data_IF_746720316309
#
_entry.id   IF_746720316309
#
_cell.length_a   1.000
_cell.length_b   1.000
_cell.length_c   1.000
_cell.angle_alpha   90.00
_cell.angle_beta   90.00
_cell.angle_gamma   90.00
#
_symmetry.space_group_name_H-M   'P 1'
#
loop_
_entity.id
_entity.type
_entity.pdbx_description
1 polymer ?
#
# COMPACT_ATOMS: atom_id res chain seq x y z
N UNK A 1 -4.34 12.14 9.79
CA UNK A 1 -4.75 12.77 8.58
C UNK A 1 -4.38 11.95 7.19
N UNK A 2 -5.33 11.90 6.36
CA UNK A 2 -5.17 11.28 5.15
C UNK A 2 -5.09 12.53 3.95
N UNK A 3 -3.85 13.07 3.07
CA UNK A 3 -3.90 13.64 2.63
C UNK A 3 -3.73 13.24 0.90
N UNK A 4 -4.43 13.88 0.36
CA UNK A 4 -4.57 13.42 -1.63
C UNK A 4 -3.75 14.83 -2.29
N UNK A 5 -2.44 14.97 -2.66
CA UNK A 5 -1.91 15.99 -2.80
C UNK A 5 -2.42 15.53 -4.84
N UNK A 6 -2.80 16.96 -5.07
CA UNK A 6 -3.07 16.69 -6.48
C UNK A 6 -2.63 17.61 -7.04
N UNK A 7 -1.81 16.80 -8.38
CA UNK A 7 -1.45 17.56 -9.55
C UNK A 7 -2.02 18.91 -10.03
N UNK A 8 -1.43 19.62 -10.81
CA UNK A 8 -2.60 20.87 -11.95
C UNK A 8 -3.47 19.95 -12.58
N UNK A 9 -3.26 18.52 -12.70
CA UNK A 9 -4.19 18.11 -14.13
C UNK A 9 -5.17 17.11 -12.97
N UNK A 10 -4.87 16.60 -11.71
CA UNK A 10 -5.76 15.96 -10.89
C UNK A 10 -6.67 17.13 -10.28
N UNK A 11 -5.61 18.00 -9.86
CA UNK A 11 -7.14 19.09 -9.25
C UNK A 11 -7.83 19.85 -10.45
N UNK A 12 -7.67 19.80 -11.86
CA UNK A 12 -8.58 20.05 -12.74
C UNK A 12 -10.01 18.89 -12.86
N UNK A 13 -8.97 17.92 -12.54
CA UNK A 13 -9.87 16.58 -12.89
C UNK A 13 -11.27 16.69 -11.82
N UNK A 14 -10.64 17.20 -10.84
CA UNK A 14 -11.82 16.98 -9.38
C UNK A 14 -12.62 18.44 -9.17
N UNK A 15 -11.95 19.62 -10.05
CA UNK A 15 -12.96 20.91 -10.02
C UNK A 15 -13.98 20.54 -11.28
N UNK A 16 -15.56 21.03 -10.86
CA UNK A 16 -15.68 21.41 -12.25
C UNK A 16 -16.51 22.39 -11.82
N UNK A 17 -17.38 23.13 -12.65
CA UNK A 17 -18.09 24.30 -12.72
C UNK A 17 -19.56 23.87 -13.53
N UNK A 18 -20.89 23.84 -12.25
CA UNK A 18 -22.34 23.84 -12.62
C UNK A 18 -23.00 24.61 -11.73
N UNK A 19 -23.97 25.01 -13.06
CA UNK A 19 -24.95 25.94 -12.88
C UNK A 19 -23.80 27.81 -12.38
N UNK A 20 -22.60 27.91 -12.86
CA UNK A 20 -21.80 28.86 -12.65
C UNK A 20 -21.53 28.53 -11.65
N UNK A 21 -20.97 27.81 -10.62
CA UNK A 21 -20.41 27.53 -9.37
C UNK A 21 -19.34 26.83 -9.39
N UNK A 22 -18.07 27.06 -8.87
CA UNK A 22 -16.74 25.64 -8.71
C UNK A 22 -17.36 25.21 -7.69
N UNK A 23 -17.55 23.90 -7.82
CA UNK A 23 -17.11 22.51 -7.00
C UNK A 23 -15.71 21.83 -6.96
N UNK A 24 -15.42 21.75 -6.05
CA UNK A 24 -13.91 21.71 -5.81
C UNK A 24 -14.12 20.60 -4.91
N UNK A 25 -13.42 19.56 -4.64
CA UNK A 25 -12.86 19.46 -2.90
C UNK A 25 -12.01 19.73 -2.56
N UNK A 26 -10.87 20.40 -3.20
CA UNK A 26 -9.46 21.02 -2.52
C UNK A 26 -9.81 22.17 -1.95
N UNK A 27 -9.11 21.78 -0.86
CA UNK A 27 -8.82 22.97 0.00
C UNK A 27 -7.00 23.35 0.36
N UNK A 28 -6.90 24.31 1.12
CA UNK A 28 -5.23 24.94 1.15
C UNK A 28 -4.57 23.80 2.32
N UNK A 29 -2.78 23.80 1.49
CA UNK A 29 -2.34 22.66 2.11
C UNK A 29 -2.07 22.61 3.20
N UNK A 30 -2.98 21.72 4.18
CA UNK A 30 -2.35 21.80 5.83
C UNK A 30 -0.75 21.51 6.05
N UNK A 31 0.10 21.52 5.00
CA UNK A 31 1.28 21.69 5.36
C UNK A 31 2.18 21.53 4.49
N UNK A 32 2.89 22.89 4.45
CA UNK A 32 4.15 23.35 3.43
C UNK A 32 4.60 22.20 2.52
N UNK A 33 5.32 20.97 3.42
CA UNK A 33 5.43 19.79 1.51
C UNK A 33 4.77 18.94 1.97
N UNK A 34 5.20 18.10 0.55
CA UNK A 34 4.00 16.41 0.18
C UNK A 34 4.67 15.22 1.50
N UNK A 35 6.03 14.88 1.77
CA UNK A 35 6.26 14.38 2.49
C UNK A 35 6.66 14.88 3.91
N UNK A 36 5.98 15.64 4.64
CA UNK A 36 5.83 15.91 6.25
C UNK A 36 5.32 14.47 6.43
N UNK A 37 5.39 13.84 7.55
CA UNK A 37 4.52 12.63 8.26
C UNK A 37 4.07 12.95 9.28
N UNK A 38 4.12 14.40 9.84
CA UNK A 38 3.26 14.58 10.66
C UNK A 38 2.45 16.06 10.50
N UNK A 39 1.15 16.17 11.25
CA UNK A 39 0.54 17.49 11.45
C UNK A 39 -0.10 17.72 12.68
N UNK A 40 0.24 18.63 13.27
CA UNK A 40 -0.49 18.84 14.63
C UNK A 40 -0.50 17.47 15.64
N UNK A 41 0.41 16.85 15.52
CA UNK A 41 1.02 15.62 16.20
C UNK A 41 -0.07 14.34 15.90
N UNK A 42 -0.76 14.26 14.50
CA UNK A 42 -1.47 13.55 13.46
C UNK A 42 -0.38 13.18 12.88
N UNK A 43 -0.44 11.57 12.62
CA UNK A 43 0.00 10.68 11.48
C UNK A 43 -0.36 11.32 9.84
N UNK A 44 0.24 11.56 8.94
CA UNK A 44 -0.11 11.93 7.89
C UNK A 44 -0.09 10.82 6.86
N UNK A 45 -0.32 10.23 6.38
CA UNK A 45 -0.84 9.45 5.05
C UNK A 45 -0.60 10.36 3.63
N UNK A 46 0.05 10.72 3.21
CA UNK A 46 0.45 11.53 1.44
C UNK A 46 0.27 10.77 0.67
N UNK A 47 -0.39 10.95 -0.21
CA UNK A 47 -0.32 10.85 -1.76
C UNK A 47 -0.67 11.66 -2.56
N UNK A 48 0.06 11.05 -3.81
CA UNK A 48 0.39 12.33 -5.39
C UNK A 48 -0.71 11.36 -5.66
N UNK A 49 -1.63 12.16 -6.64
CA UNK A 49 -2.49 12.03 -7.61
C UNK A 49 -2.23 12.79 -8.68
N UNK A 50 -2.43 11.96 -9.77
CA UNK A 50 -1.94 12.72 -11.35
C UNK A 50 -3.44 12.31 -12.34
N UNK A 51 -3.64 13.15 -13.11
CA UNK A 51 -4.92 12.60 -14.15
C UNK A 51 -3.97 12.65 -15.76
N UNK A 52 -4.41 11.82 -16.31
CA UNK A 52 -3.86 11.40 -17.75
C UNK A 52 -4.91 11.57 -18.00
N UNK A 53 -4.73 11.12 -20.07
CA UNK A 53 -5.48 10.92 -21.12
C UNK A 53 -4.95 9.62 -21.92
N UNK A 54 -5.99 8.14 -21.55
CA UNK A 54 -5.19 6.92 -22.30
C UNK A 54 -6.63 6.74 -23.05
N UNK A 55 -6.80 6.57 -24.22
CA UNK A 55 -7.43 6.44 -25.15
C UNK A 55 -8.94 8.13 -25.26
N UNK A 56 -8.20 8.96 -25.22
CA UNK A 56 -9.24 10.07 -24.80
C UNK A 56 -9.94 9.87 -23.39
N UNK A 57 -9.81 9.10 -22.96
CA UNK A 57 -10.29 8.85 -21.61
C UNK A 57 -9.41 9.50 -20.15
N UNK A 58 -9.86 10.19 -19.30
CA UNK A 58 -9.51 10.60 -18.25
C UNK A 58 -9.19 9.26 -17.33
N UNK A 59 -7.56 9.47 -16.73
CA UNK A 59 -7.33 8.03 -15.80
C UNK A 59 -6.55 8.94 -14.70
N UNK A 60 -7.16 8.60 -13.37
CA UNK A 60 -6.10 8.80 -12.44
C UNK A 60 -5.18 7.88 -11.69
N UNK A 61 -4.04 8.33 -11.67
CA UNK A 61 -3.14 7.99 -10.95
C UNK A 61 -3.17 8.14 -9.35
N UNK A 62 -2.60 7.43 -8.48
CA UNK A 62 -2.80 7.88 -7.07
C UNK A 62 -1.21 7.00 -6.52
N UNK A 63 -0.88 7.91 -6.11
CA UNK A 63 0.46 7.27 -5.51
C UNK A 63 0.90 7.55 -4.19
N UNK A 64 1.15 6.43 -3.31
CA UNK A 64 1.23 6.55 -1.79
C UNK A 64 2.81 7.12 -1.77
N UNK A 65 2.96 8.63 -0.94
CA UNK A 65 4.28 9.50 -1.26
C UNK A 65 5.81 8.72 -0.66
N UNK A 66 5.51 7.69 0.79
CA UNK A 66 6.50 7.29 1.32
C UNK A 66 7.02 6.30 0.36
N UNK A 67 5.81 5.40 0.01
CA UNK A 67 6.15 4.10 -0.79
C UNK A 67 6.37 3.35 -1.93
N UNK A 68 5.92 4.41 -3.03
CA UNK A 68 5.60 4.45 -3.93
C UNK A 68 4.39 3.32 -4.27
N UNK A 69 3.88 3.13 -3.71
CA UNK A 69 2.85 1.99 -4.17
C UNK A 69 1.38 3.14 -5.10
N UNK A 70 1.65 2.16 -6.06
CA UNK A 70 0.58 3.02 -7.16
C UNK A 70 -0.75 2.35 -7.38
N UNK A 71 -1.94 3.12 -7.49
CA UNK A 71 -3.68 2.87 -7.67
C UNK A 71 -3.56 3.84 -9.11
N UNK A 72 -4.30 2.74 -10.15
CA UNK A 72 -4.88 3.13 -11.73
C UNK A 72 -6.09 3.24 -11.36
N UNK A 73 -7.13 4.70 -11.56
CA UNK A 73 -8.43 4.40 -11.60
C UNK A 73 -9.55 5.14 -13.02
N UNK A 74 -9.58 4.07 -13.69
CA UNK A 74 -10.64 4.25 -14.94
C UNK A 74 -12.12 4.44 -14.94
N UNK A 75 -12.68 5.09 -15.45
CA UNK A 75 -14.46 4.96 -16.03
C UNK A 75 -14.84 6.25 -14.55
N UNK A 76 -13.88 7.29 -13.97
CA UNK A 76 -14.07 8.10 -13.29
C UNK A 76 -14.80 9.34 -13.84
N UNK A 77 -15.84 9.90 -13.67
CA UNK A 77 -16.42 11.05 -13.63
C UNK A 77 -15.87 12.37 -13.39
N UNK A 78 -15.69 13.68 -14.63
CA UNK A 78 -15.09 14.91 -13.72
C UNK A 78 -15.73 15.28 -12.35
N UNK A 79 -14.94 15.86 -11.46
CA UNK A 79 -15.36 16.40 -10.38
C UNK A 79 -15.92 15.18 -9.45
N UNK A 80 -16.06 14.26 -9.54
CA UNK A 80 -16.52 13.09 -8.83
C UNK A 80 -15.41 12.32 -7.69
N UNK A 81 -14.86 13.56 -6.97
CA UNK A 81 -14.26 13.20 -5.88
C UNK A 81 -14.49 12.07 -4.41
N UNK A 82 -15.48 11.77 -4.72
CA UNK A 82 -16.30 11.08 -3.51
C UNK A 82 -16.28 9.31 -4.20
N UNK A 83 -16.55 9.04 -5.49
CA UNK A 83 -16.28 8.08 -6.04
C UNK A 83 -14.54 7.71 -6.05
N UNK A 84 -13.93 8.68 -6.46
CA UNK A 84 -12.29 8.17 -6.44
C UNK A 84 -11.95 7.71 -5.04
N UNK A 85 -12.16 8.36 -4.20
CA UNK A 85 -11.82 8.10 -2.78
C UNK A 85 -12.71 6.60 -2.24
N UNK A 86 -13.93 6.46 -2.75
CA UNK A 86 -14.48 5.41 -2.48
C UNK A 86 -14.25 3.81 -3.08
N UNK A 87 -13.61 4.18 -4.62
CA UNK A 87 -12.92 2.94 -4.72
C UNK A 87 -11.09 3.34 -4.75
N UNK A 88 -10.65 4.23 -3.95
CA UNK A 88 -9.63 3.52 -3.32
C UNK A 88 -9.06 3.33 -2.28
N UNK A 89 -10.42 3.83 -1.35
CA UNK A 89 -10.50 2.94 0.48
C UNK A 89 -10.42 1.35 0.04
N UNK A 90 -11.15 1.12 -1.10
CA UNK A 90 -11.87 -0.30 -0.48
C UNK A 90 -10.90 -0.89 -1.35
N UNK A 91 -10.27 -0.47 -2.72
CA UNK A 91 -9.16 -1.68 -3.18
C UNK A 91 -7.93 -1.14 -2.43
N UNK A 92 -7.57 -0.26 -1.97
CA UNK A 92 -6.16 -0.13 -0.72
C UNK A 92 -6.17 -1.49 -0.14
N UNK A 93 -7.54 -1.04 1.06
CA UNK A 93 -7.78 -1.77 2.10
C UNK A 93 -8.24 -4.08 1.40
N UNK A 94 -8.69 -3.59 0.30
CA UNK A 94 -8.81 -5.36 -0.12
C UNK A 94 -7.20 -5.75 -0.70
N UNK A 95 -6.89 -5.07 -1.50
CA UNK A 95 -5.18 -5.45 -2.02
C UNK A 95 -4.40 -5.57 -0.58
N UNK A 96 -4.34 -4.66 0.64
CA UNK A 96 -3.83 -4.97 1.76
C UNK A 96 -4.02 -6.73 2.08
N UNK A 97 -5.40 -7.25 2.49
CA UNK A 97 -5.85 -7.86 2.94
C UNK A 97 -5.35 -8.97 2.16
N UNK A 98 -5.82 -9.11 0.61
CA UNK A 98 -4.98 -9.93 -0.30
C UNK A 98 -3.33 -10.43 0.41
N UNK A 99 -2.78 -9.42 0.19
CA UNK A 99 -1.38 -9.48 0.31
C UNK A 99 -0.91 -10.31 1.92
N UNK A 100 -1.26 -9.62 2.85
CA UNK A 100 -1.12 -10.29 3.69
C UNK A 100 -1.73 -11.43 4.35
N UNK A 101 -3.11 -12.16 3.61
CA UNK A 101 -3.11 -13.14 3.72
C UNK A 101 -2.59 -14.26 2.93
N UNK A 102 -2.30 -13.83 1.90
CA UNK A 102 -1.12 -14.75 0.80
C UNK A 102 -0.02 -14.89 1.79
N UNK A 103 0.53 -14.51 2.21
CA UNK A 103 1.52 -14.59 3.03
C UNK A 103 1.60 -15.01 4.33
N UNK A 104 0.15 -15.09 4.68
CA UNK A 104 -0.30 -16.04 5.80
C UNK A 104 0.30 -14.82 7.14
N UNK A 105 0.42 -13.81 6.82
CA UNK A 105 0.69 -12.56 7.95
C UNK A 105 0.19 -11.80 9.01
N UNK A 106 -1.58 -12.08 8.26
CA UNK A 106 -2.35 -11.71 9.04
C UNK A 106 -3.50 -12.35 8.77
N UNK A 107 -4.67 -11.98 9.55
CA UNK A 107 -5.98 -12.95 8.88
C UNK A 107 -7.23 -12.09 9.02
N UNK A 108 -8.35 -12.53 8.91
CA UNK A 108 -9.34 -11.24 8.26
C UNK A 108 -9.72 -10.20 9.46
N UNK A 109 -9.56 -10.99 10.98
CA UNK A 109 -9.75 -10.31 12.04
C UNK A 109 -8.93 -9.30 12.59
N UNK A 110 -7.49 -9.57 12.35
CA UNK A 110 -6.66 -8.65 12.25
C UNK A 110 -6.73 -7.31 11.36
N UNK A 111 -7.25 -7.40 9.95
CA UNK A 111 -7.46 -6.62 8.89
C UNK A 111 -8.42 -5.50 9.40
N UNK A 112 -9.44 -6.51 9.78
CA UNK A 112 -10.62 -5.43 10.02
C UNK A 112 -10.48 -4.62 11.47
N UNK A 113 -9.32 -5.11 12.39
CA UNK A 113 -8.52 -3.89 13.62
C UNK A 113 -8.31 -3.05 12.79
N UNK A 114 -6.77 -3.28 11.58
CA UNK A 114 -6.15 -2.17 11.14
C UNK A 114 -7.18 -1.32 10.23
N UNK A 115 -8.10 -1.67 9.39
CA UNK A 115 -8.99 -0.95 8.82
C UNK A 115 -9.80 0.15 9.79
N UNK A 116 -10.19 -0.04 10.97
CA UNK A 116 -10.66 0.46 11.98
C UNK A 116 -9.92 1.70 12.44
N UNK A 117 -8.72 1.45 12.77
CA UNK A 117 -7.31 2.32 13.39
C UNK A 117 -7.03 3.21 11.87
N UNK A 118 -6.91 2.86 10.87
CA UNK A 118 -6.62 3.44 9.44
C UNK A 118 -8.10 5.04 9.70
N UNK A 119 -9.23 4.14 9.87
CA UNK A 119 -10.69 5.24 9.78
C UNK A 119 -10.57 6.16 10.85
N UNK A 120 -10.48 5.67 12.25
CA UNK A 120 -10.09 6.59 13.10
C UNK A 120 -8.91 7.55 13.21
N UNK A 121 -7.97 7.54 12.27
CA UNK A 121 -6.66 8.48 12.47
C UNK A 121 -6.95 8.98 11.37
N UNK A 122 -7.91 8.74 10.17
CA UNK A 122 -7.95 9.36 9.04
C UNK A 122 -9.61 9.63 8.80
N UNK A 123 -10.26 10.38 9.56
CA UNK A 123 -11.90 10.14 9.48
C UNK A 123 -12.56 11.14 8.13
N UNK A 124 -11.38 12.08 7.73
CA UNK A 124 -11.86 13.39 6.27
C UNK A 124 -10.29 12.56 5.40
N UNK A 125 -10.66 12.60 4.65
CA UNK A 125 -9.70 12.73 3.15
C UNK A 125 -9.50 14.55 2.83
N UNK A 126 -8.22 15.12 2.82
CA UNK A 126 -8.15 16.50 2.40
C UNK A 126 -7.59 16.50 1.21
N UNK A 127 -7.87 17.19 0.29
CA UNK A 127 -7.14 16.99 -0.82
C UNK A 127 -6.72 18.94 -1.27
N UNK A 128 -5.25 18.51 -1.57
CA UNK A 128 -4.99 19.47 -1.67
C UNK A 128 -4.33 19.81 -3.20
N UNK A 129 -4.36 21.39 -3.53
CA UNK A 129 -3.34 21.63 -4.72
C UNK A 129 -1.80 21.66 -4.58
N UNK A 130 -0.75 20.17 -4.83
CA UNK A 130 0.64 20.63 -4.11
C UNK A 130 1.04 19.72 -5.10
N UNK A 131 2.31 19.97 -5.98
CA UNK A 131 3.32 18.10 -6.69
C UNK A 131 4.43 17.95 -5.76
N UNK A 132 4.58 16.91 -5.92
CA UNK A 132 6.09 16.37 -5.73
C UNK A 132 6.96 15.90 -6.99
N UNK A 133 8.27 16.24 -7.11
CA UNK A 133 8.84 16.22 -8.30
C UNK A 133 9.14 14.24 -8.32
N UNK A 134 9.55 14.15 -7.52
CA UNK A 134 10.05 12.55 -6.87
C UNK A 134 8.97 11.77 -7.43
N UNK A 135 7.65 11.97 -6.47
CA UNK A 135 6.77 11.12 -6.73
C UNK A 135 6.12 11.19 -7.94
N UNK A 136 6.50 12.47 -8.96
CA UNK A 136 5.65 12.89 -10.22
C UNK A 136 6.67 11.44 -11.17
N UNK A 137 7.96 11.45 -10.78
CA UNK A 137 9.04 10.92 -11.50
C UNK A 137 8.28 9.42 -11.60
N UNK A 138 7.88 8.90 -10.69
CA UNK A 138 7.23 7.25 -10.63
C UNK A 138 6.14 7.40 -11.19
N UNK A 139 4.95 8.33 -11.04
CA UNK A 139 3.55 8.35 -11.45
C UNK A 139 3.77 8.36 -13.01
N UNK A 140 4.85 9.08 -13.54
CA UNK A 140 5.80 8.82 -15.04
C UNK A 140 5.58 7.63 -15.14
N UNK A 141 6.64 6.89 -14.71
CA UNK A 141 6.55 5.58 -15.23
C UNK A 141 5.37 4.93 -15.21
N UNK A 142 5.06 4.90 -14.28
CA UNK A 142 3.53 4.33 -14.41
C UNK A 142 2.62 4.34 -15.39
N UNK A 143 2.51 5.84 -15.37
CA UNK A 143 1.69 5.79 -16.88
C UNK A 143 1.83 5.44 -17.94
N UNK A 144 3.29 5.46 -18.36
CA UNK A 144 3.98 4.85 -19.36
C UNK A 144 3.38 3.68 -19.53
N UNK A 145 3.90 2.32 -18.75
CA UNK A 145 3.78 0.89 -18.75
C UNK A 145 1.92 0.59 -18.87
N UNK A 146 1.39 1.80 -17.82
CA UNK A 146 -0.06 1.66 -18.08
C UNK A 146 -0.62 1.72 -19.83
N UNK A 147 -0.08 2.58 -20.20
CA UNK A 147 -0.53 3.33 -21.82
C UNK A 147 0.13 2.19 -22.81
N UNK A 148 1.17 1.70 -22.62
CA UNK A 148 1.24 0.34 -22.88
C UNK A 148 0.81 -0.85 -23.27
N UNK A 149 0.28 -1.34 -21.81
CA UNK A 149 -0.34 -2.27 -21.41
C UNK A 149 -2.07 -1.72 -22.05
N UNK A 150 -2.41 -0.76 -21.96
CA UNK A 150 -3.87 -0.48 -22.75
C UNK A 150 -3.52 -0.66 -24.14
N UNK A 151 -2.46 0.15 -24.99
CA UNK A 151 -1.63 -0.18 -25.68
C UNK A 151 -2.05 -1.62 -26.88
N UNK A 152 -1.30 -2.44 -25.88
CA UNK A 152 -1.51 -4.01 -25.86
C UNK A 152 -2.44 -4.59 -25.96
N UNK A 153 -3.50 -4.37 -25.08
CA UNK A 153 -4.81 -5.09 -24.93
C UNK A 153 -5.87 -4.65 -25.77
N UNK A 154 -5.68 -2.99 -26.18
CA UNK A 154 -6.58 -2.54 -26.79
C UNK A 154 -7.52 -1.70 -26.41
N UNK A 155 -7.90 -2.14 -24.88
CA UNK A 155 -8.87 -1.19 -24.44
C UNK A 155 -8.49 -0.68 -22.46
N UNK A 156 -8.90 0.26 -22.04
CA UNK A 156 -8.95 0.31 -20.63
C UNK A 156 -9.30 -0.87 -19.84
N UNK A 157 -8.73 -0.81 -18.56
CA UNK A 157 -9.21 -2.11 -17.70
C UNK A 157 -10.61 -1.80 -17.44
N UNK A 158 -11.82 -2.96 -17.19
CA UNK A 158 -12.96 -2.58 -16.60
C UNK A 158 -13.14 -3.07 -15.46
N UNK A 159 -13.96 -2.27 -14.35
CA UNK A 159 -13.90 -2.26 -13.33
C UNK A 159 -12.74 -2.58 -12.27
N UNK A 160 -13.00 -2.82 -11.28
CA UNK A 160 -12.30 -2.54 -9.81
C UNK A 160 -11.21 -3.80 -10.02
N UNK A 161 -11.62 -5.18 -10.70
CA UNK A 161 -10.64 -6.23 -10.62
C UNK A 161 -9.42 -6.04 -11.57
N UNK A 162 -9.87 -5.60 -12.29
CA UNK A 162 -8.64 -5.23 -14.03
C UNK A 162 -7.92 -4.30 -13.74
N UNK A 163 -8.35 -3.21 -12.93
CA UNK A 163 -7.15 -2.26 -12.57
C UNK A 163 -6.52 -2.72 -11.28
N UNK A 164 -6.95 -3.71 -10.38
CA UNK A 164 -6.58 -4.20 -9.27
C UNK A 164 -5.26 -5.37 -9.73
N UNK A 165 -5.91 -5.87 -10.74
CA UNK A 165 -4.71 -6.62 -11.57
C UNK A 165 -3.58 -5.78 -12.10
N UNK A 166 -3.77 -4.89 -12.09
CA UNK A 166 -3.07 -3.41 -12.78
C UNK A 166 -1.38 -2.94 -11.61
N UNK A 167 -2.48 -2.84 -10.47
CA UNK A 167 -1.84 -1.99 -9.61
C UNK A 167 -0.71 -3.27 -8.49
N UNK A 168 -1.26 -4.59 -8.56
CA UNK A 168 -0.37 -5.61 -8.29
C UNK A 168 0.85 -5.81 -9.00
N UNK A 169 0.50 -5.72 -10.47
CA UNK A 169 1.87 -6.24 -11.13
C UNK A 169 2.23 -4.96 -11.36
N UNK A 170 1.99 -3.57 -10.97
CA UNK A 170 2.86 -2.01 -11.27
C UNK A 170 3.73 -2.22 -10.02
N UNK A 171 3.06 -2.53 -8.85
CA UNK A 171 3.71 -2.54 -7.59
C UNK A 171 4.79 -3.89 -7.38
N UNK A 172 4.80 -4.90 -7.84
CA UNK A 172 5.96 -5.71 -7.91
C UNK A 172 7.18 -5.17 -8.78
N UNK A 173 6.89 -3.59 -9.84
CA UNK A 173 8.40 -3.39 -10.16
C UNK A 173 9.03 -2.83 -9.15
N UNK A 174 10.28 -3.00 -8.81
CA UNK A 174 11.30 -2.49 -8.01
C UNK A 174 11.50 -0.89 -8.39
N UNK A 175 11.35 -0.12 -6.99
CA UNK A 175 11.87 1.26 -7.18
C UNK A 175 13.26 1.82 -6.25
N UNK A 176 13.61 2.60 -6.91
CA UNK A 176 14.34 3.43 -5.84
C UNK A 176 13.81 5.08 -5.48
N UNK A 177 14.82 5.15 -4.73
CA UNK A 177 14.66 7.15 -4.64
C UNK A 177 15.47 7.57 -4.19
N UNK A 178 16.06 8.88 -4.28
CA UNK A 178 17.31 9.58 -3.95
C UNK A 178 17.53 9.20 -2.60
N UNK A 179 16.39 9.26 -1.48
CA UNK A 179 16.57 9.14 0.16
C UNK A 179 17.12 7.60 0.41
N UNK A 180 16.37 6.81 -0.57
CA UNK A 180 16.25 4.90 -0.66
C UNK A 180 17.38 4.57 -1.73
N UNK A 181 18.52 4.80 -1.60
CA UNK A 181 19.40 3.94 -2.61
C UNK A 181 19.07 2.84 -2.87
N UNK A 182 18.73 1.96 -1.93
CA UNK A 182 18.23 0.44 -2.03
C UNK A 182 17.38 0.45 -3.00
N UNK A 183 16.92 -0.81 -4.15
CA UNK A 183 15.51 -0.82 -4.69
C UNK A 183 14.97 -1.67 -3.75
N UNK A 184 13.20 -1.37 -3.89
CA UNK A 184 12.58 -2.20 -3.10
C UNK A 184 11.22 -2.37 -3.99
N UNK A 185 10.24 -3.16 -3.13
CA UNK A 185 9.14 -3.32 -4.24
C UNK A 185 8.25 -2.14 -3.14
N UNK A 186 7.11 -1.59 -3.83
CA UNK A 186 6.28 -0.65 -3.16
C UNK A 186 5.12 -1.28 -2.46
N UNK A 187 4.73 -2.61 -3.08
CA UNK A 187 3.81 -3.43 -2.60
C UNK A 187 3.94 -4.57 -1.14
N UNK A 188 5.20 -4.36 -0.53
CA UNK A 188 5.97 -4.76 0.19
C UNK A 188 5.98 -3.94 1.32
N UNK A 189 6.59 -2.63 0.89
CA UNK A 189 6.67 -1.33 1.41
C UNK A 189 5.64 -0.82 1.93
N UNK A 190 4.25 -0.91 1.07
CA UNK A 190 2.83 -0.37 1.07
C UNK A 190 2.97 -1.71 2.47
N UNK A 191 2.51 -2.67 2.99
CA UNK A 191 2.30 -3.54 3.20
C UNK A 191 2.51 -3.37 4.86
N UNK A 192 4.25 -3.29 4.50
CA UNK A 192 4.75 -2.99 5.87
C UNK A 192 4.90 -1.44 6.57
N UNK A 193 4.14 -0.69 5.60
CA UNK A 193 3.94 0.53 6.43
C UNK A 193 2.28 0.17 6.94
N UNK A 194 1.53 -0.31 6.29
CA UNK A 194 0.16 -0.52 7.07
C UNK A 194 0.51 -1.26 8.33
N UNK A 195 0.86 -2.44 8.12
CA UNK A 195 0.93 -2.72 9.41
C UNK A 195 1.68 -2.58 10.43
N UNK A 196 2.57 -1.41 10.25
CA UNK A 196 3.14 -0.50 11.69
C UNK A 196 2.19 0.40 11.86
N UNK A 197 2.02 1.43 10.92
CA UNK A 197 0.57 2.08 11.19
C UNK A 197 -0.32 2.17 11.89
N UNK A 198 -1.09 0.85 11.74
CA UNK A 198 -2.63 0.84 12.10
C UNK A 198 -2.30 -0.67 12.81
N UNK A 199 -1.87 -1.43 12.79
CA UNK A 199 -1.54 -2.32 13.39
C UNK A 199 -0.57 -2.61 14.67
N UNK A 200 -0.69 -3.76 15.38
CA UNK A 200 0.54 -3.71 16.71
C UNK A 200 2.03 -4.52 16.01
N UNK A 201 2.27 -4.15 14.91
CA UNK A 201 3.59 -5.19 14.78
C UNK A 201 4.96 -3.67 15.35
N UNK A 202 5.80 -4.42 16.10
CA UNK A 202 6.79 -4.01 16.47
C UNK A 202 8.09 -3.50 15.38
N UNK A 203 9.41 -2.63 15.78
CA UNK A 203 10.28 -2.91 14.81
C UNK A 203 11.34 -3.82 14.22
N UNK A 204 11.16 -4.33 15.20
CA UNK A 204 12.27 -6.30 15.23
C UNK A 204 10.94 -6.98 14.19
N UNK A 205 9.69 -6.61 14.35
CA UNK A 205 8.85 -7.91 13.43
C UNK A 205 8.71 -6.74 11.77
N UNK A 206 9.23 -5.98 11.55
CA UNK A 206 9.39 -5.50 9.93
C UNK A 206 10.57 -6.05 9.73
N UNK A 207 11.73 -6.30 10.48
CA UNK A 207 12.70 -6.08 9.81
C UNK A 207 12.69 -7.50 9.09
N UNK A 208 12.24 -8.62 10.12
CA UNK A 208 12.30 -10.25 10.08
C UNK A 208 10.89 -10.34 8.68
N UNK A 209 9.70 -9.48 8.68
CA UNK A 209 8.82 -9.85 7.29
C UNK A 209 10.14 -9.35 5.92
N UNK A 210 10.74 -7.83 5.69
CA UNK A 210 10.81 -7.87 5.35
C UNK A 210 12.39 -9.19 4.30
N UNK A 211 12.80 -9.65 5.23
CA UNK A 211 14.12 -10.91 4.94
C UNK A 211 13.25 -11.96 4.57
N UNK A 212 11.46 -12.40 4.84
CA UNK A 212 11.06 -13.35 4.91
C UNK A 212 10.09 -12.85 2.97
N UNK A 213 10.33 -11.61 2.96
CA UNK A 213 9.56 -11.10 1.13
C UNK A 213 11.02 -11.35 0.56
N UNK A 214 12.09 -10.94 0.66
CA UNK A 214 13.16 -10.94 -0.38
C UNK A 214 13.43 -12.54 -0.18
N UNK A 215 13.25 -13.42 0.81
CA UNK A 215 13.82 -14.70 0.38
C UNK A 215 12.61 -15.66 -0.63
N UNK A 216 11.44 -15.05 -0.25
CA UNK A 216 10.20 -15.64 -1.30
C UNK A 216 10.85 -15.40 -2.61
N UNK A 217 11.26 -13.76 -2.64
CA UNK A 217 11.65 -12.65 -4.69
C UNK A 217 12.67 -13.71 -4.76
N UNK A 218 14.01 -14.63 -4.27
CA UNK A 218 14.87 -14.72 -4.78
C UNK A 218 14.52 -16.08 -5.09
N UNK A 219 13.34 -16.65 -4.42
CA UNK A 219 12.74 -18.13 -4.51
C UNK A 219 11.80 -18.37 -5.71
N UNK A 220 10.86 -17.29 -6.38
CA UNK A 220 10.67 -16.83 -7.13
C UNK A 220 11.32 -16.72 -8.45
N UNK A 221 12.50 -16.26 -8.52
CA UNK A 221 13.27 -16.10 -9.23
C UNK A 221 14.03 -17.31 -9.72
N UNK A 222 13.51 -17.57 -11.96
CA UNK A 222 13.69 -19.07 -12.29
C UNK A 222 15.44 -19.44 -12.34
N UNK A 223 15.84 -18.43 -11.58
CA UNK A 223 17.50 -18.84 -11.62
C UNK A 223 18.56 -19.22 -10.49
N UNK A 224 17.95 -19.80 -9.61
CA UNK A 224 19.08 -20.44 -8.88
C UNK A 224 18.30 -21.74 -8.36
N UNK A 225 19.34 -23.06 -8.24
CA UNK A 225 19.12 -24.02 -8.40
C UNK A 225 18.59 -24.40 -6.29
N UNK A 226 17.34 -24.53 -6.44
CA UNK A 226 16.32 -24.69 -4.95
C UNK A 226 17.11 -25.48 -4.12
N UNK A 227 16.81 -26.83 -4.56
CA UNK A 227 16.70 -27.46 -3.50
C UNK A 227 17.60 -27.76 -2.13
N UNK A 228 19.13 -27.69 -2.38
CA UNK A 228 19.80 -27.54 -1.74
C UNK A 228 20.03 -26.49 -0.55
N UNK A 229 19.98 -25.53 -1.04
CA UNK A 229 19.66 -23.67 -0.48
C UNK A 229 18.60 -23.68 0.79
N UNK A 230 16.99 -24.62 -0.11
CA UNK A 230 15.98 -24.75 0.84
C UNK A 230 15.92 -25.68 2.68
N UNK A 231 16.88 -26.31 2.11
CA UNK A 231 16.97 -27.43 3.77
C UNK A 231 17.89 -26.77 4.74
N UNK A 232 19.33 -25.70 4.29
CA UNK A 232 19.74 -25.40 5.02
C UNK A 232 19.84 -24.12 5.79
N UNK A 233 18.53 -23.40 4.87
CA UNK A 233 18.00 -21.93 5.38
C UNK A 233 16.75 -22.03 5.98
N UNK A 234 16.23 -22.99 6.01
CA UNK A 234 14.67 -23.80 7.15
C UNK A 234 15.58 -23.91 8.28
N UNK A 235 16.44 -24.79 8.02
CA UNK A 235 17.06 -25.44 9.30
C UNK A 235 17.92 -24.13 10.49
N UNK A 236 18.54 -23.55 9.33
CA UNK A 236 18.97 -22.18 10.23
C UNK A 236 18.17 -21.27 10.89
N UNK A 237 16.63 -21.08 10.03
CA UNK A 237 15.33 -20.17 10.98
C UNK A 237 14.83 -20.75 12.40
N UNK A 238 14.54 -22.38 11.68
CA UNK A 238 13.78 -22.79 12.99
C UNK A 238 14.91 -23.12 13.62
N UNK A 239 16.55 -23.12 13.89
CA UNK A 239 17.12 -22.89 15.31
C UNK A 239 17.08 -21.29 15.61
N UNK A 240 17.32 -20.38 14.85
CA UNK A 240 17.34 -19.37 15.57
C UNK A 240 15.74 -18.90 16.15
N UNK A 241 14.46 -19.41 15.84
CA UNK A 241 13.22 -19.18 16.62
C UNK A 241 13.29 -20.10 18.17
N UNK A 242 13.89 -20.71 17.77
CA UNK A 242 13.45 -22.10 19.01
C UNK A 242 14.51 -21.10 19.85
N UNK A 243 15.65 -20.79 19.56
CA UNK A 243 16.73 -20.69 20.70
C UNK A 243 16.46 -18.91 21.10
N UNK A 244 15.50 -18.31 20.15
CA UNK A 244 14.73 -16.69 20.58
C UNK A 244 13.19 -17.37 21.98
N UNK A 245 12.74 -18.97 21.22
CA UNK A 245 12.00 -19.07 22.30
C UNK A 245 12.08 -19.62 23.76
N UNK A 246 13.29 -20.38 23.68
CA UNK A 246 13.87 -21.27 24.71
C UNK A 246 14.60 -20.01 25.89
N UNK A 247 14.78 -18.71 24.97
CA UNK A 247 15.28 -17.82 25.91
C UNK A 247 14.35 -16.70 26.53
N UNK A 248 13.22 -17.02 26.81
CA UNK A 248 12.18 -16.23 26.75
C UNK A 248 11.66 -16.68 28.55
N UNK A 249 12.24 -15.67 29.91
CA UNK A 249 11.54 -15.97 30.59
C UNK A 249 10.02 -16.30 30.87
N UNK A 250 9.31 -17.04 31.74
CA UNK A 250 8.67 -17.72 31.92
C UNK A 250 7.43 -16.42 31.94
N UNK A 251 6.60 -16.67 30.57
CA UNK A 251 4.99 -15.11 31.17
C UNK A 251 4.56 -15.75 32.64
N UNK A 252 4.02 -15.08 33.50
CA UNK A 252 3.29 -14.96 34.53
C UNK A 252 1.82 -15.28 34.24
N UNK A 253 1.38 -16.23 35.00
CA UNK A 253 -0.06 -16.51 34.94
C UNK A 253 -1.24 -16.28 35.00
N UNK A 254 -1.07 -14.77 34.34
CA UNK A 254 -1.99 -14.06 33.87
C UNK A 254 -1.81 -13.72 32.33
N UNK A 255 -1.17 -13.83 31.67
CA UNK A 255 -1.04 -13.49 29.85
C UNK A 255 -1.66 -15.03 29.58
N UNK A 256 -2.67 -14.53 28.96
CA UNK A 256 -3.60 -15.51 27.63
C UNK A 256 -2.42 -16.64 26.61
N UNK A 257 -2.10 -17.41 27.05
CA UNK A 257 -1.56 -18.43 25.74
C UNK A 257 -2.23 -19.24 24.49
N UNK A 258 -2.05 -18.50 23.44
CA UNK A 258 -3.37 -18.34 22.70
C UNK A 258 -2.92 -19.96 21.44
N UNK A 259 -1.86 -20.19 21.80
CA UNK A 259 -1.17 -21.68 21.42
C UNK A 259 -1.74 -22.68 22.42
N UNK A 260 -1.92 -22.23 23.47
CA UNK A 260 -2.38 -23.36 24.57
C UNK A 260 -4.22 -23.48 24.59
N UNK A 261 -4.68 -22.45 24.27
CA UNK A 261 -6.04 -22.01 23.71
C UNK A 261 -6.29 -22.66 22.51
N UNK A 262 -5.66 -22.81 21.34
CA UNK A 262 -5.64 -23.63 20.18
C UNK A 262 -5.51 -24.88 20.41
N UNK A 263 -4.84 -25.73 21.65
CA UNK A 263 -4.25 -27.00 21.36
C UNK A 263 -6.15 -27.83 22.57
N UNK A 264 -6.53 -26.70 23.23
CA UNK A 264 -7.33 -27.26 23.79
C UNK A 264 -8.66 -27.54 23.23
N UNK A 265 -9.11 -26.87 22.51
CA UNK A 265 -9.99 -26.78 21.28
C UNK A 265 -9.81 -28.24 20.05
N UNK A 266 -8.93 -28.14 19.97
CA UNK A 266 -8.49 -29.37 19.03
C UNK A 266 -8.89 -30.93 19.73
N UNK A 267 -9.31 -31.11 20.94
CA UNK A 267 -9.37 -32.19 21.92
C UNK A 267 -10.39 -32.18 22.65
N UNK A 268 -11.77 -31.69 21.91
CA UNK A 268 -13.05 -31.58 22.35
C UNK A 268 -13.67 -31.80 21.18
#
# INVERSE_FOLDING_TARGET
MLVFNCTKTAAEFFTVTRQGKKQSPLEPSPTPKVGDTQYENQLVSAWLVHAIKVQRKNVLIAMHVQTRYAMVFTGLRKGDWAEFFNQWLERLFNNMQFFGEEFELCDEASFHTMLNQFIRLHPKPYFCQRGDRSVQSHINDVAWHFEHRVHQIGSLPDGQEQCASFDEWVNDIIRSTKTQKEYFHPDEEMFLHWISEYGDLDHSEVTLIRQYFHSLRLQMSPLLSQQEKIAEMHAMIDGALNEYYESRPSIPDNVLDFNQARANKNNK
#
